data_IF_317140668996
#
_entry.id   IF_317140668996
#
_cell.length_a   1.000
_cell.length_b   1.000
_cell.length_c   1.000
_cell.angle_alpha   90.00
_cell.angle_beta   90.00
_cell.angle_gamma   90.00
#
_symmetry.space_group_name_H-M   'P 1'
#
loop_
_entity.id
_entity.type
_entity.pdbx_description
1 polymer ?
#
# COMPACT_ATOMS: atom_id res chain seq x y z
N UNK A 1 -11.42 -13.63 -0.99
CA UNK A 1 -10.50 -12.57 -1.37
C UNK A 1 -8.82 -12.28 -0.19
N UNK A 2 -7.74 -12.40 -1.06
CA UNK A 2 -6.41 -12.28 0.16
C UNK A 2 -6.25 -11.13 0.39
N UNK A 3 -5.81 -10.51 1.76
CA UNK A 3 -5.35 -8.99 2.20
C UNK A 3 -4.77 -8.55 0.74
N UNK A 4 -4.07 -8.48 0.18
CA UNK A 4 -3.67 -7.87 -0.99
C UNK A 4 -4.07 -8.05 -1.51
N UNK A 5 -5.37 -8.90 -2.38
CA UNK A 5 -6.29 -8.63 -3.44
C UNK A 5 -7.32 -7.21 -2.79
N UNK A 6 -7.63 -7.18 -1.36
CA UNK A 6 -8.65 -6.16 -0.67
C UNK A 6 -7.90 -4.99 -0.68
N UNK A 7 -6.65 -4.86 -0.63
CA UNK A 7 -5.56 -3.82 -0.22
C UNK A 7 -5.37 -2.83 -1.84
N UNK A 8 -5.45 -4.13 -2.86
CA UNK A 8 -5.41 -3.76 -4.35
C UNK A 8 -6.90 -2.84 -5.16
N UNK A 9 -7.49 -3.44 -4.31
CA UNK A 9 -8.92 -3.06 -4.61
C UNK A 9 -9.29 -1.51 -4.35
N UNK A 10 -9.39 -1.65 -3.19
CA UNK A 10 -9.04 0.31 -2.17
C UNK A 10 -8.34 0.81 -3.36
N UNK A 11 -6.70 0.81 -3.23
CA UNK A 11 -5.92 1.52 -4.21
C UNK A 11 -6.18 1.69 -5.38
N UNK A 12 -6.75 0.81 -6.75
CA UNK A 12 -7.02 1.00 -7.84
C UNK A 12 -8.14 1.65 -7.56
N UNK A 13 -9.24 2.07 -7.08
CA UNK A 13 -9.80 2.70 -6.80
C UNK A 13 -9.14 4.08 -6.71
N UNK A 14 -8.49 4.41 -5.38
CA UNK A 14 -8.13 5.36 -5.42
C UNK A 14 -7.28 5.95 -6.35
N UNK A 15 -6.65 5.12 -7.16
CA UNK A 15 -6.29 5.51 -8.22
C UNK A 15 -6.58 6.00 -9.56
N UNK A 16 -8.04 5.77 -9.75
CA UNK A 16 -8.84 5.73 -10.56
C UNK A 16 -9.54 6.95 -10.64
N UNK A 17 -9.74 7.73 -8.90
CA UNK A 17 -10.28 9.19 -8.59
C UNK A 17 -9.50 10.05 -9.17
N UNK A 18 -7.81 9.83 -9.30
CA UNK A 18 -6.63 10.64 -9.38
C UNK A 18 -7.44 12.09 -10.57
N UNK A 19 -7.15 13.40 -10.15
CA UNK A 19 -7.66 13.98 -11.17
C UNK A 19 -9.11 14.70 -10.75
N UNK A 20 -9.75 14.09 -10.18
CA UNK A 20 -11.53 14.73 -9.62
C UNK A 20 -11.35 15.92 -8.88
N UNK A 21 -12.12 16.79 -9.58
CA UNK A 21 -11.98 18.09 -9.03
C UNK A 21 -13.87 18.26 -8.65
N UNK A 22 -14.55 18.57 -7.54
CA UNK A 22 -15.57 19.25 -7.23
C UNK A 22 -15.75 20.56 -8.54
N UNK A 23 -17.09 20.83 -9.09
CA UNK A 23 -17.61 21.74 -9.67
C UNK A 23 -17.92 22.76 -9.16
N UNK A 24 -18.46 22.29 -8.10
CA UNK A 24 -19.06 23.45 -7.25
C UNK A 24 -18.96 23.54 -5.54
N UNK A 25 -17.78 24.56 -5.20
CA UNK A 25 -17.79 24.66 -4.14
C UNK A 25 -16.76 22.67 -3.58
N UNK A 26 -17.08 22.64 -1.88
CA UNK A 26 -16.59 21.51 -1.99
C UNK A 26 -17.34 20.32 -1.88
N UNK A 27 -18.46 20.74 -2.48
CA UNK A 27 -19.73 19.61 -3.01
C UNK A 27 -18.80 18.38 -3.83
N UNK A 28 -18.67 17.16 -2.98
CA UNK A 28 -18.46 15.85 -3.55
C UNK A 28 -19.21 15.13 -3.73
N UNK A 29 -18.87 14.06 -5.03
CA UNK A 29 -19.90 13.13 -4.68
C UNK A 29 -19.15 11.82 -3.65
N UNK A 30 -18.37 12.02 -3.23
CA UNK A 30 -18.09 11.21 -1.88
C UNK A 30 -18.80 11.63 -1.07
N UNK A 31 -18.72 12.83 -0.79
CA UNK A 31 -19.63 13.32 0.77
C UNK A 31 -20.70 13.08 0.40
N UNK A 32 -21.28 13.29 -0.79
CA UNK A 32 -22.77 13.02 -1.31
C UNK A 32 -23.16 11.52 -1.13
N UNK A 33 -22.12 10.20 -1.53
CA UNK A 33 -22.45 9.11 -1.52
C UNK A 33 -22.33 9.00 0.11
N UNK A 34 -21.74 9.36 0.71
CA UNK A 34 -21.58 8.28 2.29
C UNK A 34 -23.10 9.01 3.09
N UNK A 35 -23.46 10.63 2.69
CA UNK A 35 -24.20 10.95 3.46
C UNK A 35 -25.92 10.62 3.14
N UNK A 36 -25.83 9.99 1.41
CA UNK A 36 -27.04 9.13 1.47
C UNK A 36 -27.30 7.59 2.01
N UNK A 37 -25.88 7.24 3.11
CA UNK A 37 -26.24 6.32 3.60
C UNK A 37 -26.76 5.84 5.25
N UNK A 38 -27.30 7.31 5.31
CA UNK A 38 -27.93 8.08 6.18
C UNK A 38 -27.36 8.15 7.86
N UNK A 39 -26.83 7.21 8.21
CA UNK A 39 -25.93 7.49 9.89
C UNK A 39 -24.63 6.59 9.52
N UNK A 40 -23.78 7.54 8.77
CA UNK A 40 -22.22 6.88 8.50
C UNK A 40 -21.71 7.77 9.49
N UNK A 41 -21.94 9.01 9.25
CA UNK A 41 -21.56 10.43 9.86
C UNK A 41 -23.14 10.65 10.88
N UNK A 42 -21.97 11.50 11.92
CA UNK A 42 -22.76 12.37 13.00
C UNK A 42 -23.87 13.39 12.19
N UNK A 43 -24.11 13.53 10.62
CA UNK A 43 -24.31 14.54 10.32
C UNK A 43 -24.02 14.43 9.03
N UNK A 44 -24.63 15.25 7.72
CA UNK A 44 -24.02 15.48 6.52
C UNK A 44 -22.27 16.04 6.32
N UNK A 45 -21.61 15.74 5.42
CA UNK A 45 -20.59 16.23 5.14
C UNK A 45 -20.39 16.75 3.64
N UNK A 46 -21.29 17.07 2.93
CA UNK A 46 -21.18 17.04 1.40
C UNK A 46 -21.35 18.92 1.66
N UNK A 47 -20.60 19.49 1.02
CA UNK A 47 -19.88 21.35 0.92
C UNK A 47 -18.71 21.49 2.24
N UNK A 48 -17.98 20.40 2.90
CA UNK A 48 -16.89 20.41 3.93
C UNK A 48 -16.07 20.09 3.40
N UNK A 49 -14.40 19.96 4.12
CA UNK A 49 -13.57 19.42 3.91
C UNK A 49 -13.71 17.81 3.68
N UNK A 50 -13.17 17.47 2.76
CA UNK A 50 -13.35 16.04 2.01
C UNK A 50 -11.63 15.40 2.08
N UNK A 51 -11.35 15.75 2.89
CA UNK A 51 -9.66 14.40 2.92
C UNK A 51 -10.12 12.80 3.53
N UNK A 52 -10.56 13.33 4.35
CA UNK A 52 -11.06 12.38 5.57
C UNK A 52 -12.67 11.41 4.78
N UNK A 53 -13.11 11.89 4.50
CA UNK A 53 -14.00 11.57 3.37
C UNK A 53 -14.21 10.84 2.26
N UNK A 54 -13.24 11.09 1.53
CA UNK A 54 -12.08 11.04 0.65
C UNK A 54 -11.96 8.93 0.74
N UNK A 55 -10.99 9.14 2.02
CA UNK A 55 -10.63 7.86 2.71
C UNK A 55 -11.80 6.93 2.99
N UNK A 56 -12.63 7.05 3.73
CA UNK A 56 -13.77 6.65 4.28
C UNK A 56 -14.53 6.02 2.73
N UNK A 57 -14.73 7.24 2.03
CA UNK A 57 -15.56 6.39 0.71
C UNK A 57 -15.02 5.78 0.11
N UNK A 58 -13.04 4.84 -0.03
CA UNK A 58 -12.88 4.80 -0.49
C UNK A 58 -13.31 2.90 -0.06
N UNK A 59 -13.09 2.67 1.14
CA UNK A 59 -13.38 1.54 1.93
C UNK A 59 -15.04 1.25 1.43
N UNK A 60 -15.75 1.85 1.99
CA UNK A 60 -17.22 2.04 1.81
C UNK A 60 -17.84 1.51 0.47
N UNK A 61 -17.27 1.98 -0.56
CA UNK A 61 -17.51 1.92 -2.30
C UNK A 61 -16.72 0.28 -2.28
N UNK A 62 -15.38 0.14 -1.68
CA UNK A 62 -14.64 -1.02 -1.88
C UNK A 62 -15.84 -2.55 -1.41
N UNK A 63 -16.31 -2.35 -0.01
CA UNK A 63 -16.87 -3.14 0.87
C UNK A 63 -17.91 -3.27 1.66
N UNK A 64 -19.09 -2.13 0.92
CA UNK A 64 -20.43 -2.14 1.56
C UNK A 64 -20.06 -1.24 3.01
N UNK A 65 -20.94 -0.24 3.20
CA UNK A 65 -21.12 0.51 4.66
C UNK A 65 -20.26 0.04 5.53
N UNK A 66 -21.34 -1.48 6.38
CA UNK A 66 -20.91 -1.78 7.66
C UNK A 66 -19.61 -2.23 7.30
N UNK A 67 -19.24 -3.07 6.39
CA UNK A 67 -17.93 -3.55 6.25
C UNK A 67 -16.61 -2.66 6.18
N UNK A 68 -17.00 -1.27 5.45
CA UNK A 68 -15.91 0.03 5.05
C UNK A 68 -15.68 0.88 6.10
N UNK A 69 -16.36 0.79 7.50
CA UNK A 69 -16.62 1.52 8.61
C UNK A 69 -16.04 0.66 9.39
N UNK A 70 -16.18 -0.22 9.90
CA UNK A 70 -15.88 -1.56 10.36
C UNK A 70 -14.23 -1.75 10.34
N UNK A 71 -13.75 -1.78 9.23
CA UNK A 71 -12.15 -2.07 8.76
C UNK A 71 -11.42 -0.15 9.64
N UNK A 72 -12.17 0.74 9.34
CA UNK A 72 -11.79 1.91 9.76
C UNK A 72 -12.02 2.15 11.10
N UNK A 73 -12.49 0.79 11.76
CA UNK A 73 -12.88 1.51 13.43
C UNK A 73 -13.50 2.07 13.31
N UNK A 74 -14.68 2.44 12.89
CA UNK A 74 -15.75 3.21 13.29
C UNK A 74 -16.68 3.13 13.64
N UNK A 75 -17.76 3.69 14.32
CA UNK A 75 -19.04 3.48 15.12
C UNK A 75 -19.83 4.28 13.70
N UNK A 76 -21.39 3.62 14.03
CA UNK A 76 -22.25 4.70 13.47
C UNK A 76 -22.61 5.77 14.01
N UNK A 77 -22.60 6.73 13.29
CA UNK A 77 -22.69 8.34 13.15
C UNK A 77 -21.52 8.69 13.77
N UNK A 78 -20.57 8.39 13.11
CA UNK A 78 -19.19 8.43 12.95
C UNK A 78 -18.94 10.05 13.14
N UNK A 79 -17.75 10.46 13.84
CA UNK A 79 -17.06 11.37 13.54
C UNK A 79 -15.39 11.51 12.62
N UNK A 80 -15.24 10.56 11.86
CA UNK A 80 -14.30 10.10 11.49
C UNK A 80 -14.64 11.04 9.90
N UNK A 81 -15.18 12.04 9.47
CA UNK A 81 -14.64 13.19 8.60
C UNK A 81 -14.11 14.15 9.35
N UNK A 82 -13.97 13.97 10.78
CA UNK A 82 -12.43 14.37 10.93
C UNK A 82 -11.46 14.15 11.23
N UNK A 83 -10.47 14.44 10.36
CA UNK A 83 -9.28 13.92 10.49
C UNK A 83 -8.40 12.88 12.12
N UNK A 84 -8.18 14.15 13.35
CA UNK A 84 -8.10 13.78 14.18
C UNK A 84 -9.09 12.46 15.17
N UNK A 85 -10.23 12.54 14.83
CA UNK A 85 -11.19 11.54 15.58
C UNK A 85 -11.00 10.25 14.64
N UNK A 86 -10.85 10.25 13.45
CA UNK A 86 -10.29 8.66 12.85
C UNK A 86 -8.61 8.66 12.81
N UNK A 87 -8.28 9.14 13.44
CA UNK A 87 -6.54 8.68 13.89
C UNK A 87 -7.24 8.20 15.36
N UNK A 88 -7.71 8.59 16.19
CA UNK A 88 -8.30 8.55 17.33
C UNK A 88 -8.64 6.82 17.75
N UNK A 89 -9.92 6.58 16.12
CA UNK A 89 -10.01 5.24 16.32
C UNK A 89 -9.24 4.64 16.27
N UNK A 90 -8.18 4.41 15.11
CA UNK A 90 -6.99 3.50 14.98
C UNK A 90 -5.81 2.87 16.48
N UNK A 91 -5.51 4.26 17.04
CA UNK A 91 -5.28 5.05 18.27
C UNK A 91 -5.46 3.68 19.30
N UNK A 92 -7.31 3.74 19.71
CA UNK A 92 -8.05 2.75 20.68
C UNK A 92 -8.18 1.69 20.21
N UNK A 93 -7.69 1.32 18.66
CA UNK A 93 -7.80 -0.35 18.56
C UNK A 93 -6.87 -0.65 18.57
N UNK A 94 -5.36 0.57 19.01
CA UNK A 94 -3.92 -0.60 18.99
C UNK A 94 -3.62 -0.68 17.15
N UNK A 95 -4.35 -0.18 16.14
CA UNK A 95 -4.02 0.04 14.95
C UNK A 95 -3.51 1.17 14.19
N UNK A 96 -2.76 2.24 15.40
CA UNK A 96 -1.62 3.53 14.80
C UNK A 96 -0.44 2.51 14.90
N UNK A 97 0.12 2.87 13.56
CA UNK A 97 1.63 2.69 13.35
C UNK A 97 2.42 3.73 13.04
N UNK A 98 3.95 4.04 13.54
CA UNK A 98 4.70 4.99 12.96
C UNK A 98 5.32 4.75 11.63
N UNK A 99 5.05 3.24 10.91
CA UNK A 99 5.49 2.51 9.73
C UNK A 99 4.60 2.63 8.40
N UNK A 100 4.75 3.31 7.46
CA UNK A 100 3.97 3.11 6.38
C UNK A 100 3.44 1.31 6.19
N UNK A 101 2.13 1.16 5.68
CA UNK A 101 2.11 0.11 4.86
C UNK A 101 0.84 0.35 4.20
N UNK A 102 0.74 -0.48 2.87
CA UNK A 102 -0.18 -0.37 1.92
C UNK A 102 -1.25 -0.55 2.29
N UNK A 103 -2.24 0.62 1.95
CA UNK A 103 -3.64 0.37 1.78
C UNK A 103 -3.80 1.39 3.18
N UNK A 104 -2.94 1.81 4.10
CA UNK A 104 -2.63 2.72 5.37
C UNK A 104 -3.34 4.25 5.19
N UNK A 105 -3.94 4.37 6.29
CA UNK A 105 -4.08 5.60 5.97
C UNK A 105 -2.96 6.48 6.79
N UNK A 106 -2.69 7.76 5.90
CA UNK A 106 -1.61 8.08 6.49
C UNK A 106 -1.95 9.88 7.23
N UNK A 107 -1.63 10.42 8.23
CA UNK A 107 -1.72 11.24 8.91
C UNK A 107 -1.01 12.31 9.00
N UNK A 108 -1.21 14.21 8.83
CA UNK A 108 -0.26 15.10 9.05
C UNK A 108 -1.13 15.80 10.18
N UNK A 109 -0.67 15.33 11.19
CA UNK A 109 -1.83 15.98 12.42
C UNK A 109 -3.08 15.44 12.10
N UNK A 110 -3.82 16.97 12.83
CA UNK A 110 -5.08 16.72 12.81
C UNK A 110 -6.14 16.84 11.54
N UNK A 111 -4.72 17.67 10.13
CA UNK A 111 -5.68 18.49 9.45
C UNK A 111 -5.94 17.96 8.08
N UNK A 112 -5.24 17.05 7.94
CA UNK A 112 -4.92 16.27 6.45
C UNK A 112 -4.64 15.00 6.53
N UNK A 113 -4.97 13.94 5.01
CA UNK A 113 -5.10 12.80 5.36
C UNK A 113 -5.05 12.15 3.90
N UNK A 114 -5.17 10.61 3.54
CA UNK A 114 -4.92 9.82 2.57
C UNK A 114 -4.53 8.94 2.62
N UNK A 115 -4.93 8.30 1.50
CA UNK A 115 -3.97 6.39 1.54
C UNK A 115 -2.87 6.12 0.72
N UNK A 116 -1.73 5.68 1.56
CA UNK A 116 -0.94 5.13 1.26
C UNK A 116 -0.71 3.80 0.04
N UNK A 117 -0.02 4.17 -1.05
CA UNK A 117 -0.28 3.24 -2.54
C UNK A 117 0.75 2.57 -2.59
N UNK A 118 1.60 3.44 -2.23
CA UNK A 118 3.43 2.87 -2.16
C UNK A 118 4.46 3.36 -1.07
N UNK A 119 5.50 3.04 -1.18
CA UNK A 119 6.74 3.32 -0.56
C UNK A 119 8.05 2.70 -0.84
N UNK A 120 9.18 3.16 -0.10
CA UNK A 120 10.66 2.52 -0.31
C UNK A 120 10.87 2.76 0.98
N UNK A 121 12.89 2.85 0.70
CA UNK A 121 13.10 3.47 1.89
C UNK A 121 13.49 4.96 2.18
N UNK A 122 13.05 5.64 1.25
CA UNK A 122 13.10 7.28 1.54
C UNK A 122 11.95 7.75 1.22
N UNK A 123 10.93 6.97 0.83
CA UNK A 123 9.93 7.98 0.67
C UNK A 123 8.69 7.27 0.69
N UNK A 124 7.35 7.84 0.75
CA UNK A 124 5.87 7.35 0.99
C UNK A 124 5.20 8.04 -0.29
N UNK A 125 4.40 7.02 -0.85
CA UNK A 125 3.65 7.86 -2.06
C UNK A 125 1.84 7.27 -1.53
N UNK A 126 1.25 8.42 -1.66
CA UNK A 126 -0.08 9.10 -1.46
C UNK A 126 -1.07 8.94 -2.67
N UNK A 127 -2.08 8.94 -2.15
CA UNK A 127 -3.24 9.76 -2.91
C UNK A 127 -4.35 10.15 -1.75
N UNK A 128 -3.93 11.62 -2.71
CA UNK A 128 -4.87 12.58 -1.22
C UNK A 128 -6.60 13.03 -2.15
N UNK A 129 -7.61 12.70 -0.87
CA UNK A 129 -8.60 14.15 -1.57
C UNK A 129 -8.25 15.40 -0.92
N UNK A 130 -9.02 16.39 -1.58
CA UNK A 130 -9.14 17.87 -0.98
C UNK A 130 -7.53 18.67 -0.67
N UNK A 131 -6.40 18.16 -1.61
CA UNK A 131 -5.31 18.66 -2.02
C UNK A 131 -5.14 19.06 -2.78
N UNK A 132 -4.26 20.76 -2.84
CA UNK A 132 -3.88 21.28 -4.11
C UNK A 132 -4.77 22.52 -4.57
N UNK A 133 -5.47 23.14 -2.95
CA UNK A 133 -5.86 24.54 -2.88
C UNK A 133 -7.35 24.40 -3.30
N UNK A 134 -7.88 25.71 -3.22
CA UNK A 134 -9.35 26.00 -3.64
C UNK A 134 -10.27 25.05 -3.25
N UNK A 135 -10.86 24.65 -3.83
CA UNK A 135 -12.20 23.98 -4.15
C UNK A 135 -11.07 22.10 -3.38
N UNK A 136 -9.97 22.17 -3.64
CA UNK A 136 -9.58 20.60 -3.79
C UNK A 136 -9.38 19.78 -4.78
N UNK A 137 -8.88 18.64 -4.62
CA UNK A 137 -8.80 17.53 -6.00
C UNK A 137 -8.02 16.40 -5.54
N UNK A 138 -8.70 15.09 -6.23
CA UNK A 138 -7.42 13.87 -5.80
C UNK A 138 -6.53 13.88 -6.52
N UNK A 139 -5.17 13.93 -5.69
CA UNK A 139 -3.90 14.16 -6.15
C UNK A 139 -2.91 12.83 -5.94
N UNK A 140 -2.15 12.63 -6.33
CA UNK A 140 -0.65 12.06 -6.04
C UNK A 140 0.16 12.66 -4.95
N UNK A 141 0.68 12.36 -4.33
CA UNK A 141 1.58 13.28 -3.57
C UNK A 141 2.81 12.20 -3.06
N UNK A 142 4.08 12.85 -2.74
CA UNK A 142 5.12 12.05 -2.44
C UNK A 142 6.38 12.49 -1.49
N UNK A 143 6.11 11.91 -0.30
CA UNK A 143 6.72 12.27 1.19
C UNK A 143 8.23 11.80 1.28
N UNK A 144 9.14 12.39 2.21
CA UNK A 144 9.94 12.05 2.77
C UNK A 144 9.36 11.03 3.89
N UNK A 145 9.77 9.68 3.97
CA UNK A 145 9.67 8.72 5.08
C UNK A 145 9.43 9.18 6.62
N UNK A 146 10.62 9.87 6.60
CA UNK A 146 11.10 10.96 7.87
C UNK A 146 10.90 12.19 8.30
N UNK A 147 9.74 12.60 7.44
CA UNK A 147 9.08 14.33 7.71
C UNK A 147 8.28 14.00 8.65
N UNK A 148 8.50 14.73 9.37
CA UNK A 148 7.98 16.05 10.64
C UNK A 148 6.66 15.60 10.79
N UNK A 149 6.17 16.30 9.47
CA UNK A 149 4.69 16.43 9.13
C UNK A 149 3.97 15.25 8.97
N UNK A 150 4.26 13.79 9.17
CA UNK A 150 3.56 12.62 9.38
C UNK A 150 3.60 12.20 10.50
N UNK A 151 2.19 12.10 11.26
CA UNK A 151 2.17 11.55 12.55
C UNK A 151 2.14 10.17 12.52
N UNK A 152 1.61 9.64 11.57
CA UNK A 152 1.85 8.22 11.71
C UNK A 152 0.88 7.57 10.92
N UNK A 153 0.63 6.73 10.53
CA UNK A 153 -0.49 5.55 10.04
C UNK A 153 -1.35 4.40 11.10
N UNK A 154 -2.68 5.15 10.33
CA UNK A 154 -4.12 3.82 10.19
C UNK A 154 -3.73 2.78 9.50
N UNK A 155 -3.72 1.65 10.45
CA UNK A 155 -3.59 0.71 9.57
C UNK A 155 -5.26 -0.14 9.74
N UNK A 156 -6.00 -0.42 8.11
CA UNK A 156 -7.30 -0.79 8.17
C UNK A 156 -7.73 -2.33 8.60
N UNK A 157 -8.51 -2.85 9.22
CA UNK A 157 -8.89 -4.21 9.68
C UNK A 157 -9.36 -5.04 8.84
N UNK A 158 -8.05 -5.20 7.76
CA UNK A 158 -8.19 -6.18 6.80
C UNK A 158 -8.26 -7.57 6.81
N UNK A 159 -8.64 -8.12 7.68
CA UNK A 159 -8.75 -9.60 8.43
C UNK A 159 -10.21 -9.35 8.34
N UNK A 160 -11.07 -8.38 8.49
CA UNK A 160 -12.65 -8.49 7.96
C UNK A 160 -12.69 -8.48 6.69
N UNK A 161 -12.26 -8.99 6.05
CA UNK A 161 -12.44 -8.79 4.31
C UNK A 161 -11.39 -9.73 3.77
N UNK A 162 -10.05 -10.17 4.22
CA UNK A 162 -9.42 -11.55 3.96
C UNK A 162 -10.06 -12.84 4.18
N UNK A 163 -9.72 -13.71 3.83
CA UNK A 163 -10.26 -15.27 4.00
C UNK A 163 -9.22 -15.61 5.10
N UNK A 164 -9.85 -16.30 6.02
CA UNK A 164 -9.23 -16.93 7.11
C UNK A 164 -7.43 -18.09 6.12
N UNK A 165 -7.72 -18.08 4.90
CA UNK A 165 -6.20 -18.88 3.98
C UNK A 165 -5.66 -17.42 3.59
N UNK A 166 -5.20 -16.52 4.51
CA UNK A 166 -4.47 -15.67 4.05
C UNK A 166 -2.85 -15.93 4.10
N UNK A 167 -3.10 -16.89 2.46
CA UNK A 167 -1.13 -17.46 2.36
C UNK A 167 -0.21 -16.46 2.69
N UNK A 168 0.65 -16.55 2.91
CA UNK A 168 1.61 -15.43 2.83
C UNK A 168 2.07 -15.72 0.96
N UNK A 169 2.57 -14.88 0.83
CA UNK A 169 2.86 -14.30 -0.36
C UNK A 169 4.40 -15.07 -0.87
N UNK A 170 4.16 -16.18 -1.82
CA UNK A 170 5.22 -16.92 -2.09
C UNK A 170 6.83 -16.24 -2.10
N UNK A 171 6.76 -15.16 -2.44
CA UNK A 171 8.07 -14.37 -1.94
C UNK A 171 8.51 -14.81 -0.72
N UNK A 172 7.34 -14.36 0.07
CA UNK A 172 7.86 -14.20 2.08
C UNK A 172 7.89 -15.58 2.03
N UNK A 173 7.35 -16.92 1.40
CA UNK A 173 7.46 -18.37 2.07
C UNK A 173 8.71 -18.83 1.41
N UNK A 174 9.15 -18.61 0.19
CA UNK A 174 10.42 -19.03 -0.51
C UNK A 174 11.78 -18.31 0.46
N UNK A 175 11.56 -17.13 0.65
CA UNK A 175 12.58 -16.91 1.77
C UNK A 175 13.09 -17.20 3.12
N UNK A 176 11.56 -17.67 3.65
CA UNK A 176 11.51 -18.55 5.20
C UNK A 176 11.70 -20.01 4.23
N UNK A 177 11.59 -20.77 3.59
CA UNK A 177 12.67 -21.78 3.05
C UNK A 177 13.86 -21.80 2.81
N UNK A 178 14.88 -20.76 2.40
CA UNK A 178 15.74 -20.51 1.81
C UNK A 178 16.14 -20.18 3.69
N UNK A 179 15.52 -19.73 4.96
CA UNK A 179 15.87 -19.50 5.85
C UNK A 179 15.75 -20.97 7.07
N UNK A 180 15.35 -21.99 6.17
CA UNK A 180 15.44 -23.71 6.74
C UNK A 180 13.86 -23.58 7.63
N UNK A 181 13.05 -22.65 7.69
CA UNK A 181 12.36 -22.67 8.45
C UNK A 181 10.69 -23.94 8.12
N UNK A 182 11.05 -24.03 6.96
CA UNK A 182 10.38 -25.22 6.29
C UNK A 182 10.52 -26.64 5.98
N UNK A 183 12.26 -27.20 6.78
CA UNK A 183 12.49 -27.92 6.37
C UNK A 183 13.39 -28.35 5.14
N UNK A 184 13.77 -29.88 4.72
CA UNK A 184 14.01 -30.53 3.50
C UNK A 184 13.42 -31.27 2.76
N UNK A 185 13.52 -31.32 1.33
CA UNK A 185 12.74 -32.40 1.19
C UNK A 185 11.51 -32.86 0.82
N UNK A 186 11.09 -34.23 1.39
CA UNK A 186 9.69 -34.62 1.04
C UNK A 186 8.87 -33.70 2.42
N UNK A 187 9.64 -33.27 3.36
CA UNK A 187 8.86 -32.83 4.74
C UNK A 187 8.74 -31.25 4.46
N UNK A 188 9.70 -30.67 3.66
CA UNK A 188 9.36 -29.19 3.04
C UNK A 188 8.03 -29.09 2.28
N UNK A 189 7.87 -30.48 1.25
CA UNK A 189 6.71 -30.45 0.67
C UNK A 189 5.87 -30.75 0.91
N UNK A 190 5.57 -31.56 2.22
CA UNK A 190 4.39 -31.61 2.74
C UNK A 190 3.67 -30.86 3.62
N UNK A 191 4.51 -29.89 4.46
CA UNK A 191 4.71 -28.64 4.87
C UNK A 191 3.63 -27.80 4.28
N UNK A 192 4.15 -27.10 3.20
CA UNK A 192 3.71 -26.14 2.17
C UNK A 192 2.83 -26.66 1.31
N UNK A 193 2.28 -28.35 1.03
CA UNK A 193 0.99 -28.34 0.94
C UNK A 193 -0.27 -28.60 1.90
N UNK A 194 0.19 -28.94 3.06
CA UNK A 194 -0.69 -28.47 4.41
C UNK A 194 -0.88 -27.52 4.41
N UNK A 195 -0.02 -26.22 4.17
CA UNK A 195 -0.71 -24.62 4.60
C UNK A 195 -1.47 -24.09 3.44
N UNK A 196 -1.47 -25.44 2.16
CA UNK A 196 -2.26 -25.01 1.30
C UNK A 196 -0.89 -24.01 0.07
N UNK A 197 0.06 -24.20 0.47
CA UNK A 197 1.00 -23.82 -0.90
C UNK A 197 1.30 -24.99 -1.71
N UNK A 198 1.30 -24.47 -3.45
CA UNK A 198 2.27 -25.26 -4.52
C UNK A 198 3.56 -25.37 -4.02
N UNK A 199 3.80 -26.76 -3.91
CA UNK A 199 5.31 -26.95 -3.68
C UNK A 199 6.20 -26.40 -4.73
N UNK A 200 5.49 -26.52 -5.90
CA UNK A 200 6.42 -26.37 -7.17
C UNK A 200 6.77 -25.14 -7.56
N UNK A 201 5.76 -24.25 -7.51
CA UNK A 201 5.91 -22.77 -7.66
C UNK A 201 7.15 -21.73 -6.21
N UNK A 202 6.74 -22.77 -5.10
CA UNK A 202 7.44 -22.34 -4.16
C UNK A 202 8.47 -22.44 -4.59
N UNK A 203 9.22 -23.84 -4.73
CA UNK A 203 10.55 -23.87 -4.90
C UNK A 203 10.83 -23.15 -6.40
N UNK A 204 10.37 -23.16 -7.64
CA UNK A 204 10.29 -22.32 -8.71
C UNK A 204 11.31 -21.11 -7.70
N UNK A 205 10.64 -20.44 -7.47
CA UNK A 205 10.62 -18.93 -6.71
C UNK A 205 11.95 -19.20 -5.47
N UNK A 206 12.19 -20.56 -5.09
CA UNK A 206 13.41 -20.61 -4.06
C UNK A 206 14.70 -20.36 -4.87
N UNK A 207 14.23 -21.28 -6.12
CA UNK A 207 15.46 -21.51 -6.89
C UNK A 207 15.99 -20.10 -7.72
N UNK A 208 15.05 -19.57 -8.06
CA UNK A 208 14.97 -18.29 -8.38
C UNK A 208 16.16 -17.52 -7.47
N UNK A 209 15.37 -16.78 -6.33
CA UNK A 209 16.19 -16.23 -5.52
C UNK A 209 17.51 -16.88 -5.02
N UNK A 210 17.77 -18.14 -5.52
CA UNK A 210 19.21 -18.50 -5.00
C UNK A 210 20.08 -18.54 -6.04
N UNK A 211 19.64 -18.00 -7.12
CA UNK A 211 20.29 -18.06 -8.37
C UNK A 211 20.57 -16.48 -8.89
N UNK A 212 19.59 -15.69 -8.31
CA UNK A 212 19.45 -14.45 -9.09
C UNK A 212 19.77 -13.24 -7.88
N UNK A 213 21.22 -12.17 -8.14
CA UNK A 213 21.13 -11.50 -6.96
C UNK A 213 20.17 -10.53 -6.97
N UNK A 214 19.78 -10.00 -5.55
CA UNK A 214 18.77 -8.63 -5.97
C UNK A 214 19.68 -7.47 -7.08
N UNK A 215 18.66 -6.71 -7.69
CA UNK A 215 18.82 -5.56 -8.04
C UNK A 215 20.02 -4.78 -7.36
N UNK A 216 19.88 -4.73 -6.09
CA UNK A 216 21.01 -3.75 -5.60
C UNK A 216 22.53 -4.32 -5.79
N UNK A 217 22.03 -5.34 -5.71
CA UNK A 217 23.96 -6.51 -5.50
C UNK A 217 24.11 -6.30 -6.92
N UNK A 218 23.44 -6.54 -8.05
CA UNK A 218 23.57 -5.93 -9.75
C UNK A 218 24.17 -4.79 -9.31
N UNK A 219 23.22 -3.82 -9.23
CA UNK A 219 23.55 -2.43 -9.34
C UNK A 219 24.94 -2.11 -8.82
N UNK A 220 25.24 -2.15 -7.59
CA UNK A 220 26.93 -2.38 -6.89
C UNK A 220 27.61 -2.96 -7.89
N UNK A 221 27.62 -3.97 -8.46
CA UNK A 221 28.53 -4.80 -9.23
C UNK A 221 28.62 -3.82 -10.88
N UNK A 222 27.90 -3.17 -11.01
CA UNK A 222 27.58 -2.09 -12.28
C UNK A 222 28.36 -1.09 -11.66
N UNK A 223 28.40 -0.75 -10.45
CA UNK A 223 29.46 0.50 -10.74
C UNK A 223 30.65 -0.10 -9.96
N UNK A 224 30.52 -1.35 -9.73
CA UNK A 224 32.23 -1.80 -9.75
C UNK A 224 33.28 -1.59 -11.01
N UNK A 225 32.23 -2.19 -11.72
CA UNK A 225 32.23 -2.19 -13.49
C UNK A 225 32.63 -3.09 -13.75
N UNK A 226 31.81 -4.64 -13.44
CA UNK A 226 31.58 -5.95 -13.50
C UNK A 226 30.61 -6.54 -14.58
N UNK A 227 30.12 -5.47 -15.33
CA UNK A 227 29.40 -5.57 -16.07
C UNK A 227 29.18 -5.05 -17.24
N UNK A 228 30.62 -4.47 -18.01
CA UNK A 228 31.14 -3.58 -18.60
C UNK A 228 30.64 -2.19 -19.29
N UNK A 229 30.42 -1.69 -20.30
CA UNK A 229 29.76 -0.39 -20.75
C UNK A 229 28.68 -0.58 -21.37
N UNK A 230 27.16 0.48 -21.51
CA UNK A 230 27.17 1.00 -22.68
C UNK A 230 26.07 -0.71 -23.03
N UNK A 231 26.22 -1.01 -24.84
CA UNK A 231 25.26 -2.06 -24.81
C UNK A 231 25.85 -3.23 -24.70
N UNK A 232 27.31 -3.41 -24.45
CA UNK A 232 27.94 -5.00 -23.95
C UNK A 232 27.35 -5.04 -22.45
N UNK A 233 27.12 -4.03 -21.47
CA UNK A 233 26.15 -4.02 -20.02
C UNK A 233 24.79 -4.31 -20.30
N UNK A 234 24.19 -4.17 -21.12
CA UNK A 234 23.11 -4.34 -21.50
C UNK A 234 22.64 -5.98 -21.49
N UNK A 235 23.51 -6.30 -22.85
CA UNK A 235 23.28 -7.12 -23.61
C UNK A 235 23.46 -8.71 -22.25
N UNK A 236 24.75 -8.01 -21.46
CA UNK A 236 24.94 -9.25 -20.28
C UNK A 236 24.39 -9.07 -19.36
N UNK A 237 23.63 -7.96 -18.90
CA UNK A 237 22.27 -7.73 -17.74
C UNK A 237 21.02 -8.51 -18.71
N UNK A 238 20.59 -8.39 -19.82
CA UNK A 238 19.52 -9.20 -20.30
C UNK A 238 19.71 -10.79 -20.39
N UNK A 239 20.90 -11.27 -21.01
CA UNK A 239 21.02 -12.25 -21.34
C UNK A 239 20.86 -13.35 -19.61
N UNK A 240 21.40 -12.46 -18.51
CA UNK A 240 21.33 -13.18 -17.30
C UNK A 240 20.36 -13.06 -16.09
N UNK A 241 19.24 -12.52 -17.33
CA UNK A 241 17.44 -12.19 -16.88
C UNK A 241 17.17 -10.83 -16.21
N UNK A 242 18.27 -10.22 -16.09
CA UNK A 242 17.64 -9.03 -15.59
C UNK A 242 17.48 -7.81 -16.36
N UNK A 243 16.31 -6.89 -16.00
CA UNK A 243 15.90 -5.97 -16.53
C UNK A 243 17.05 -4.77 -16.39
N UNK A 244 17.55 -4.64 -17.76
CA UNK A 244 18.75 -3.75 -17.85
C UNK A 244 17.91 -1.98 -17.44
N UNK A 245 16.80 -1.91 -17.77
CA UNK A 245 16.27 -0.37 -17.23
C UNK A 245 16.32 -0.51 -15.87
N UNK A 246 15.33 -1.45 -15.15
CA UNK A 246 15.24 -1.44 -13.71
C UNK A 246 16.82 -1.39 -12.81
N UNK A 247 18.00 -1.97 -13.33
CA UNK A 247 19.28 -2.18 -12.86
C UNK A 247 19.90 -0.83 -12.89
N UNK A 248 19.84 0.27 -14.32
CA UNK A 248 20.39 1.32 -14.56
C UNK A 248 19.40 2.60 -13.53
N UNK A 249 18.69 2.65 -13.05
CA UNK A 249 17.66 2.97 -12.66
C UNK A 249 18.07 3.14 -11.27
N UNK A 250 18.30 1.82 -10.48
CA UNK A 250 18.93 1.57 -9.24
C UNK A 250 20.33 2.02 -8.91
N UNK A 251 21.35 2.21 -10.08
CA UNK A 251 22.76 2.38 -10.09
C UNK A 251 22.84 3.87 -10.42
N UNK A 252 21.66 4.70 -11.02
CA UNK A 252 21.58 6.25 -10.86
C UNK A 252 20.99 6.56 -9.39
N UNK A 253 20.41 5.85 -9.00
CA UNK A 253 19.61 5.72 -7.02
C UNK A 253 21.23 6.08 -6.31
N UNK A 254 21.86 4.75 -6.35
CA UNK A 254 22.49 4.84 -5.76
C UNK A 254 23.93 5.82 -5.99
N UNK A 255 24.29 6.14 -7.06
CA UNK A 255 25.12 7.54 -7.35
C UNK A 255 25.18 8.83 -6.66
N UNK A 256 23.40 9.08 -6.73
CA UNK A 256 22.83 10.40 -6.50
C UNK A 256 23.03 10.28 -4.89
N UNK A 257 23.04 9.70 -4.26
CA UNK A 257 23.16 10.01 -2.55
C UNK A 257 24.83 10.14 -2.18
#
# INVERSE_FOLDING_TARGET
>A
MTTKDAINKVINLARSEVGYKPTNGKHTKYAKYLDSLGDFYNGKKDGYDWCDVFFDYLFVKSFGADIGRKMLYQPKKSLGAGVGFSANYYRENKAFSKLPQLGAQIFFGNEHTGIVVDFDSGYVYTIEGNTGGGNGQVMRKTYRRNSTTITGYGIPNWGLVASVNDKKDIDVIAKEVIAGKWGNGSTRKKKLEAAGYNYNEVQAKVNYLVTHKSNDAIALEVIAGKWGNGEERKKKLEKAGYDYKVIQERVNEILSR
#
